data_IF_001954296690
#
_entry.id   IF_001954296690
#
_cell.length_a   1.000
_cell.length_b   1.000
_cell.length_c   1.000
_cell.angle_alpha   90.00
_cell.angle_beta   90.00
_cell.angle_gamma   90.00
#
_symmetry.space_group_name_H-M   'P 1'
#
loop_
_entity.id
_entity.type
_entity.pdbx_description
1 polymer ?
#
# COMPACT_ATOMS: atom_id res chain seq x y z
N UNK A 1 -9.11 1.06 -0.87
CA UNK A 1 -8.33 1.72 -1.93
C UNK A 1 -7.11 0.53 -2.34
N UNK A 2 -6.38 1.23 -3.47
CA UNK A 2 -5.29 0.21 -3.53
C UNK A 2 -3.84 0.81 -2.38
N UNK A 3 -2.77 -0.22 -2.32
CA UNK A 3 -1.78 0.27 -1.41
C UNK A 3 -0.67 -0.91 -2.20
N UNK A 4 0.65 -0.48 -2.31
CA UNK A 4 1.67 -0.62 -2.29
C UNK A 4 2.07 -1.47 -1.38
N UNK A 5 3.55 -2.58 -1.12
CA UNK A 5 3.87 -2.60 -0.21
C UNK A 5 5.42 -2.40 -0.68
N UNK A 6 5.93 -1.48 0.35
CA UNK A 6 7.42 -0.93 0.51
C UNK A 6 8.20 -1.61 0.49
N UNK A 7 8.31 -2.68 0.41
CA UNK A 7 9.44 -3.78 0.50
C UNK A 7 9.92 -4.73 -1.10
N UNK A 8 8.66 -4.84 -1.54
CA UNK A 8 8.57 -5.24 -2.90
C UNK A 8 7.65 -5.14 -4.08
N UNK A 9 7.00 -3.82 -3.65
CA UNK A 9 5.87 -3.14 -4.80
C UNK A 9 5.04 -4.29 -5.24
N UNK A 10 4.64 -5.17 -4.27
CA UNK A 10 3.43 -5.95 -4.51
C UNK A 10 2.39 -4.60 -4.31
N UNK A 11 1.32 -5.40 -4.73
CA UNK A 11 0.18 -4.01 -5.14
C UNK A 11 -0.95 -5.00 -3.80
N UNK A 12 -2.26 -4.74 -3.25
CA UNK A 12 -3.52 -5.20 -2.50
C UNK A 12 -4.30 -4.21 -2.58
N UNK A 13 -5.89 -4.56 -2.09
CA UNK A 13 -6.68 -3.67 -1.96
C UNK A 13 -7.17 -3.60 -0.49
N UNK A 14 -6.56 -2.87 -0.20
CA UNK A 14 -6.70 -2.52 1.69
C UNK A 14 -8.28 -1.70 1.54
N UNK A 15 -9.42 -2.22 2.67
CA UNK A 15 -10.85 -1.69 3.08
C UNK A 15 -9.99 -0.40 4.11
N UNK A 16 -10.91 0.57 3.41
CA UNK A 16 -10.47 2.14 4.33
C UNK A 16 -10.03 1.94 5.23
N UNK A 17 -8.59 2.20 5.46
CA UNK A 17 -8.33 2.00 6.66
C UNK A 17 -7.74 3.34 7.51
N UNK A 18 -7.65 3.80 8.55
CA UNK A 18 -7.92 4.81 9.24
C UNK A 18 -6.10 5.13 9.91
N UNK A 19 -5.26 5.47 9.20
CA UNK A 19 -3.92 5.44 9.24
C UNK A 19 -2.62 4.28 8.59
N UNK A 20 -1.81 4.45 9.57
CA UNK A 20 -0.73 3.62 8.62
C UNK A 20 -1.36 2.00 8.58
N UNK A 21 -1.14 1.31 7.63
CA UNK A 21 -1.31 -0.04 7.11
C UNK A 21 -0.38 -0.91 6.81
N UNK A 22 -0.18 -1.49 8.34
CA UNK A 22 0.96 -2.87 8.66
C UNK A 22 0.17 -4.27 8.42
N UNK A 23 0.48 -5.19 7.93
CA UNK A 23 0.10 -6.22 7.45
C UNK A 23 0.78 -6.99 6.84
N UNK A 24 0.73 -8.38 7.14
CA UNK A 24 1.31 -9.61 6.12
C UNK A 24 1.64 -9.12 4.46
N UNK A 25 3.01 -9.40 4.06
CA UNK A 25 2.60 -9.55 2.44
C UNK A 25 3.04 -10.84 1.93
N UNK A 26 1.80 -11.13 0.80
CA UNK A 26 2.27 -12.45 0.55
C UNK A 26 3.24 -12.82 -0.51
N UNK A 27 3.96 -11.91 -0.85
CA UNK A 27 5.06 -11.81 -1.35
C UNK A 27 6.34 -11.94 -0.30
N UNK A 28 6.66 -11.12 0.41
CA UNK A 28 7.58 -11.26 1.09
C UNK A 28 7.40 -12.43 2.67
N UNK A 29 6.51 -12.81 2.99
CA UNK A 29 5.83 -13.71 3.74
C UNK A 29 6.14 -12.73 5.29
N UNK A 30 6.24 -11.43 5.13
CA UNK A 30 6.72 -10.76 6.44
C UNK A 30 5.89 -9.76 6.57
N UNK A 31 5.44 -9.39 7.65
CA UNK A 31 4.58 -8.01 8.15
C UNK A 31 5.74 -6.47 7.51
N UNK A 32 4.49 -5.55 7.06
CA UNK A 32 5.10 -4.81 5.90
C UNK A 32 4.00 -3.27 6.16
N UNK A 33 4.79 -2.47 6.13
CA UNK A 33 3.65 -1.05 5.88
C UNK A 33 3.71 -1.37 4.41
N UNK A 34 2.51 -0.80 3.87
CA UNK A 34 1.54 -0.57 3.09
C UNK A 34 1.30 0.69 2.42
N UNK A 35 1.64 1.57 1.91
CA UNK A 35 1.27 2.52 1.43
C UNK A 35 0.31 2.56 0.27
N UNK A 36 -0.29 4.06 0.10
CA UNK A 36 -1.60 4.10 -0.67
C UNK A 36 -0.72 4.17 -2.67
N UNK A 37 -1.29 3.40 -3.24
CA UNK A 37 -0.46 3.43 -4.49
C UNK A 37 -0.93 4.34 -5.34
N UNK A 38 -1.74 5.49 -4.78
CA UNK A 38 -2.18 6.55 -5.74
C UNK A 38 -2.10 7.89 -5.18
N UNK A 39 -1.51 8.16 -4.19
CA UNK A 39 -0.85 9.93 -3.45
C UNK A 39 -0.15 10.70 -4.37
N UNK A 40 0.27 10.18 -5.74
CA UNK A 40 1.36 11.10 -6.73
C UNK A 40 0.79 11.04 -7.81
N UNK A 41 -0.69 11.60 -8.43
CA UNK A 41 -0.83 12.33 -9.43
C UNK A 41 -2.11 13.43 -9.05
N UNK A 42 -1.48 14.57 -8.65
CA UNK A 42 -1.64 15.82 -8.59
C UNK A 42 -1.21 16.20 -10.22
N UNK A 43 -1.71 15.61 -11.19
CA UNK A 43 -2.01 16.54 -12.44
C UNK A 43 -2.70 17.52 -12.33
N UNK A 44 -1.98 19.18 -12.12
CA UNK A 44 -2.56 20.21 -12.17
C UNK A 44 -2.65 19.95 -13.99
N UNK A 45 -4.32 20.28 -14.17
CA UNK A 45 -4.61 20.36 -15.73
C UNK A 45 -4.59 21.83 -15.65
#
# INVERSE_FOLDING_TARGET
MQYECVDCGTMTRVGSPEGEVRRECPVCETVTLWEPAFEGQGVSF
#
